data_IF_335742858139
#
_entry.id   IF_335742858139
#
_cell.length_a   1.000
_cell.length_b   1.000
_cell.length_c   1.000
_cell.angle_alpha   90.00
_cell.angle_beta   90.00
_cell.angle_gamma   90.00
#
_symmetry.space_group_name_H-M   'P 1'
#
loop_
_entity.id
_entity.type
_entity.pdbx_description
1 polymer ?
#
# COMPACT_ATOMS: atom_id res chain seq x y z
N UNK A 1 -13.18 13.62 -11.12
CA UNK A 1 -13.45 13.38 -9.68
C UNK A 1 -11.81 12.94 -9.01
N UNK A 2 -11.64 13.22 -8.04
CA UNK A 2 -10.54 12.70 -7.38
C UNK A 2 -10.75 11.69 -6.36
N UNK A 3 -10.30 10.45 -6.74
CA UNK A 3 -10.42 9.24 -5.56
C UNK A 3 -9.46 9.50 -3.86
N UNK A 4 -8.32 10.16 -4.07
CA UNK A 4 -7.85 10.44 -3.49
C UNK A 4 -6.87 12.14 -3.06
N UNK A 5 -7.45 13.02 -1.95
CA UNK A 5 -6.84 14.21 -2.03
C UNK A 5 -5.88 14.33 -0.48
N UNK A 6 -4.92 14.96 -0.88
CA UNK A 6 -3.97 14.79 0.37
C UNK A 6 -3.90 16.19 0.36
N UNK A 7 -3.82 16.88 2.21
CA UNK A 7 -4.05 18.61 2.13
C UNK A 7 -3.46 18.76 3.16
N UNK A 8 -1.83 19.33 3.07
CA UNK A 8 -0.66 19.63 3.79
C UNK A 8 -0.22 18.64 4.76
N UNK A 9 -0.21 17.10 4.17
CA UNK A 9 0.57 16.17 4.61
C UNK A 9 2.28 16.85 5.16
N UNK A 10 2.46 16.54 6.38
CA UNK A 10 4.08 16.34 6.99
C UNK A 10 3.99 15.48 7.77
N UNK A 11 5.35 14.73 7.74
CA UNK A 11 6.06 13.46 8.28
C UNK A 11 7.25 14.14 8.90
N UNK A 12 7.49 13.38 10.10
CA UNK A 12 8.67 13.86 11.11
C UNK A 12 9.25 12.42 11.51
N UNK A 13 10.55 11.98 11.46
CA UNK A 13 10.96 10.88 12.32
C UNK A 13 11.74 11.13 13.10
N UNK A 14 11.64 10.64 14.01
CA UNK A 14 12.44 10.87 15.27
C UNK A 14 13.88 10.41 15.65
N UNK A 15 15.25 10.34 15.32
CA UNK A 15 16.68 9.79 15.08
C UNK A 15 16.97 9.37 16.31
N UNK A 16 16.81 10.12 17.56
CA UNK A 16 17.76 10.09 18.85
C UNK A 16 17.04 10.11 19.84
N UNK A 17 15.51 11.06 19.88
CA UNK A 17 14.62 11.17 20.93
C UNK A 17 15.06 12.79 21.01
N UNK A 18 15.99 13.58 20.55
CA UNK A 18 16.30 14.71 21.08
C UNK A 18 15.86 15.70 19.14
N UNK A 19 16.50 14.81 18.28
CA UNK A 19 16.30 15.51 16.63
C UNK A 19 15.37 14.46 16.16
N UNK A 20 14.47 15.13 15.03
CA UNK A 20 13.46 14.78 14.27
C UNK A 20 13.81 15.30 12.53
N UNK A 21 13.89 14.54 11.99
CA UNK A 21 14.19 14.68 10.54
C UNK A 21 12.17 14.72 10.03
N UNK A 22 12.56 16.14 9.13
CA UNK A 22 11.57 16.08 8.69
C UNK A 22 11.45 15.58 6.95
N UNK A 23 10.44 14.20 7.22
CA UNK A 23 10.76 13.69 5.69
C UNK A 23 9.53 14.19 4.51
N UNK A 24 8.91 14.46 4.75
CA UNK A 24 7.28 15.45 4.11
C UNK A 24 7.33 16.78 4.70
N UNK A 25 7.32 17.75 3.83
CA UNK A 25 6.89 19.10 4.16
C UNK A 25 5.57 19.39 3.39
N UNK A 26 4.52 19.94 3.98
CA UNK A 26 3.08 20.89 3.46
C UNK A 26 2.63 19.71 1.95
N UNK A 27 2.98 18.37 1.77
CA UNK A 27 2.67 17.67 0.72
C UNK A 27 0.92 18.43 0.06
N UNK A 28 0.69 18.79 -0.93
CA UNK A 28 -0.43 18.67 -1.69
C UNK A 28 -0.75 18.17 -2.65
N UNK A 29 -2.13 17.22 -2.58
CA UNK A 29 -1.87 16.30 -4.32
C UNK A 29 -3.20 15.50 -3.82
N UNK A 30 -3.51 15.24 -5.16
CA UNK A 30 -5.17 14.87 -5.64
C UNK A 30 -4.88 13.85 -6.83
N UNK A 31 -5.11 12.60 -6.55
CA UNK A 31 -5.15 11.26 -7.00
C UNK A 31 -6.52 11.20 -7.93
N UNK A 32 -6.78 11.26 -9.21
CA UNK A 32 -7.90 11.46 -10.44
C UNK A 32 -7.98 9.63 -10.23
N UNK A 33 -9.56 9.56 -9.78
CA UNK A 33 -10.07 8.35 -10.51
C UNK A 33 -9.47 7.64 -11.33
N UNK A 34 -8.77 6.30 -12.25
CA UNK A 34 -8.92 5.83 -13.60
C UNK A 34 -7.44 6.41 -13.96
N UNK A 35 -6.54 7.23 -13.74
CA UNK A 35 -5.38 7.62 -14.05
C UNK A 35 -4.11 6.93 -13.03
N UNK A 36 -3.17 6.98 -14.13
CA UNK A 36 -1.45 6.84 -13.31
C UNK A 36 -1.11 7.84 -12.93
N UNK A 37 -0.57 7.86 -11.84
CA UNK A 37 0.30 8.95 -11.01
C UNK A 37 1.75 8.70 -10.59
N UNK A 38 2.39 9.23 -11.47
CA UNK A 38 3.77 8.90 -11.30
C UNK A 38 4.43 10.29 -10.31
N UNK A 39 4.99 9.20 -8.93
CA UNK A 39 6.01 10.24 -7.88
C UNK A 39 7.40 9.79 -8.17
N UNK A 40 8.20 11.36 -8.70
CA UNK A 40 9.39 10.96 -9.08
C UNK A 40 10.15 12.19 -8.18
N UNK A 41 11.43 11.86 -7.82
CA UNK A 41 12.52 12.24 -7.58
C UNK A 41 14.07 11.90 -6.94
N UNK A 42 15.03 12.38 -6.04
CA UNK A 42 15.98 11.90 -5.94
C UNK A 42 15.93 10.87 -4.40
N UNK A 43 16.78 9.67 -4.29
CA UNK A 43 16.63 9.16 -3.14
C UNK A 43 16.47 9.80 -1.81
N UNK A 44 15.54 9.21 -0.81
CA UNK A 44 15.60 9.68 0.13
C UNK A 44 14.51 11.29 0.27
N UNK A 45 13.46 11.41 -0.80
CA UNK A 45 13.25 12.78 -0.72
C UNK A 45 11.65 12.28 -0.23
N UNK A 46 11.73 10.95 0.31
CA UNK A 46 10.10 11.34 1.10
C UNK A 46 8.72 10.12 -0.03
N UNK A 47 9.30 9.56 -0.98
CA UNK A 47 8.22 8.67 -1.83
C UNK A 47 7.34 8.11 -0.88
N UNK A 48 8.42 6.94 -0.25
CA UNK A 48 8.17 5.71 0.11
C UNK A 48 7.11 6.13 1.62
N UNK A 49 8.13 7.12 2.32
CA UNK A 49 7.02 7.59 3.12
C UNK A 49 5.48 8.48 2.86
N UNK A 50 5.77 8.69 1.83
CA UNK A 50 4.32 9.14 0.92
C UNK A 50 3.34 8.02 0.86
N UNK A 51 4.04 7.28 -0.10
CA UNK A 51 3.08 6.30 -0.28
C UNK A 51 2.43 4.95 0.82
N UNK A 52 3.70 5.11 2.13
CA UNK A 52 3.09 4.59 3.51
C UNK A 52 1.60 5.13 3.84
N UNK A 53 1.63 6.87 3.60
CA UNK A 53 0.86 7.47 4.31
C UNK A 53 -0.32 7.01 3.71
N UNK A 54 -0.56 6.98 1.95
CA UNK A 54 -1.53 7.02 1.20
C UNK A 54 -2.31 5.76 1.39
N UNK A 55 -1.39 4.43 1.31
CA UNK A 55 -2.04 3.09 1.89
C UNK A 55 -2.33 3.13 3.27
N UNK A 56 -2.09 3.89 4.30
CA UNK A 56 -2.85 3.71 5.60
C UNK A 56 -1.54 3.00 6.58
N UNK A 57 -0.93 2.81 6.00
CA UNK A 57 0.20 2.23 6.56
C UNK A 57 1.05 2.65 7.90
N UNK A 58 1.31 3.98 7.40
CA UNK A 58 1.45 5.19 8.42
C UNK A 58 0.74 6.37 8.99
N UNK A 59 0.47 5.95 10.04
CA UNK A 59 -0.59 6.77 10.68
C UNK A 59 -0.47 7.92 11.48
N UNK A 60 1.42 7.98 11.20
CA UNK A 60 2.10 9.38 12.22
C UNK A 60 2.58 10.67 11.32
N UNK A 61 1.53 10.99 11.05
CA UNK A 61 1.74 12.53 9.67
C UNK A 61 0.60 13.68 10.64
N UNK A 62 0.82 14.54 9.97
CA UNK A 62 -0.06 16.12 10.63
C UNK A 62 -0.94 15.87 8.77
N UNK A 63 -1.99 16.76 9.19
CA UNK A 63 -2.40 17.30 7.45
C UNK A 63 -3.58 16.33 7.47
N UNK A 64 -4.12 16.31 6.31
CA UNK A 64 -5.63 15.82 6.38
C UNK A 64 -5.53 14.62 4.61
N UNK A 65 -5.61 13.70 4.95
CA UNK A 65 -6.18 12.07 3.64
C UNK A 65 -7.54 11.95 3.66
N UNK A 66 -7.86 12.15 2.51
CA UNK A 66 -9.28 11.71 2.00
C UNK A 66 -9.29 10.74 1.11
N UNK A 67 -10.01 9.21 1.35
CA UNK A 67 -10.01 8.27 0.34
C UNK A 67 -12.33 8.67 0.10
N UNK A 68 -12.05 9.38 -1.23
CA UNK A 68 -13.17 9.87 -1.70
C UNK A 68 -14.37 10.31 -0.71
N UNK A 69 -13.29 11.56 -0.27
CA UNK A 69 -14.20 12.00 0.30
C UNK A 69 -14.20 11.75 2.33
N UNK A 70 -13.66 10.57 2.50
CA UNK A 70 -13.32 9.94 3.85
C UNK A 70 -12.21 10.47 4.37
N UNK A 71 -12.31 10.53 5.54
CA UNK A 71 -11.11 10.80 6.08
C UNK A 71 -10.48 9.93 6.32
N UNK A 72 -9.16 8.91 6.38
CA UNK A 72 -8.28 8.01 6.72
C UNK A 72 -7.58 7.59 8.15
N UNK A 73 -7.44 9.47 8.89
CA UNK A 73 -7.12 9.25 9.88
C UNK A 73 -8.29 8.95 10.76
N UNK A 74 -9.63 8.92 10.74
CA UNK A 74 -10.66 9.01 11.67
C UNK A 74 -10.67 8.05 11.82
N UNK A 75 -10.71 6.25 10.98
CA UNK A 75 -10.43 5.05 10.93
C UNK A 75 -9.54 4.75 12.25
N UNK A 76 -10.43 3.44 12.61
CA UNK A 76 -10.29 2.73 13.42
C UNK A 76 -9.15 1.79 12.88
N UNK A 77 -7.90 0.89 13.69
CA UNK A 77 -7.02 -0.08 13.17
C UNK A 77 -7.66 -0.97 12.12
N UNK A 78 -9.04 -1.67 12.73
CA UNK A 78 -9.63 -2.56 11.73
C UNK A 78 -10.45 -2.05 10.88
N UNK A 79 -11.17 -1.14 10.64
CA UNK A 79 -11.54 -0.47 9.35
C UNK A 79 -10.07 0.10 8.11
N UNK A 80 -9.43 0.80 9.00
CA UNK A 80 -8.14 1.30 7.71
C UNK A 80 -7.17 -0.84 7.52
N UNK A 81 -7.37 -1.86 8.48
CA UNK A 81 -7.18 -3.17 7.82
C UNK A 81 -8.20 -4.03 6.80
N UNK A 82 -9.51 -3.11 6.99
CA UNK A 82 -10.12 -3.42 6.22
C UNK A 82 -10.10 -2.70 4.88
N UNK A 83 -9.93 -1.10 4.60
CA UNK A 83 -9.84 -0.24 3.69
C UNK A 83 -8.26 -0.82 2.64
N UNK A 84 -7.50 -1.58 3.68
CA UNK A 84 -6.00 -1.67 2.96
C UNK A 84 -6.55 -3.35 1.94
N UNK A 85 -7.07 -4.54 2.54
CA UNK A 85 -7.80 -5.12 2.53
C UNK A 85 -8.13 -5.43 1.02
N UNK A 86 -9.39 -4.38 0.56
CA UNK A 86 -10.54 -4.02 -0.12
C UNK A 86 -9.93 -2.81 -1.13
N UNK A 87 -9.27 -1.87 -0.89
CA UNK A 87 -8.70 -0.70 -1.57
C UNK A 87 -7.57 -0.73 -2.01
N UNK A 88 -6.42 -1.45 -1.29
CA UNK A 88 -5.02 -1.18 -1.70
C UNK A 88 -4.39 -2.17 -2.36
N UNK A 89 -3.84 -2.42 -3.08
CA UNK A 89 -2.67 -3.32 -3.79
C UNK A 89 -1.43 -2.75 -3.67
N UNK A 90 0.02 -3.35 -3.32
CA UNK A 90 1.10 -3.32 -2.98
C UNK A 90 1.85 -3.88 -4.11
N UNK A 91 2.63 -3.33 -5.02
CA UNK A 91 3.36 -4.11 -5.64
C UNK A 91 5.34 -3.12 -5.10
N UNK A 92 5.79 -4.12 -4.14
CA UNK A 92 6.97 -3.94 -3.76
C UNK A 92 8.30 -3.92 -4.23
N UNK A 93 9.34 -3.26 -4.06
CA UNK A 93 10.61 -3.01 -4.69
C UNK A 93 11.38 -4.03 -4.31
N UNK A 94 11.56 -4.93 -3.82
CA UNK A 94 12.18 -5.98 -2.81
C UNK A 94 11.35 -7.50 -2.68
N UNK A 95 10.01 -7.70 -3.52
CA UNK A 95 9.06 -8.51 -3.93
C UNK A 95 8.47 -9.03 -2.66
N UNK A 96 9.21 -9.34 -1.65
CA UNK A 96 8.97 -9.39 -0.33
C UNK A 96 8.39 -11.03 -0.56
N UNK A 97 8.92 -11.91 -1.15
CA UNK A 97 8.32 -13.39 -1.28
C UNK A 97 9.60 -13.69 -0.08
N UNK A 98 7.80 -14.92 0.65
CA UNK A 98 8.46 -15.58 1.82
C UNK A 98 9.36 -17.39 1.18
N UNK A 99 11.30 -16.43 1.16
CA UNK A 99 11.94 -17.76 0.20
C UNK A 99 11.76 -19.11 0.51
N UNK A 100 11.29 -19.50 1.65
CA UNK A 100 11.12 -20.84 2.35
C UNK A 100 9.47 -21.16 1.45
N UNK A 101 8.91 -20.84 0.72
CA UNK A 101 7.66 -20.74 0.45
C UNK A 101 7.64 -21.71 -1.13
N UNK A 102 6.40 -22.04 -1.55
CA UNK A 102 6.58 -22.59 -3.20
C UNK A 102 6.17 -21.06 -4.02
N UNK A 103 6.59 -21.28 -5.10
CA UNK A 103 5.50 -19.86 -6.15
C UNK A 103 4.25 -19.68 -5.69
N UNK A 104 4.02 -20.98 -5.91
CA UNK A 104 2.15 -21.17 -5.56
C UNK A 104 1.74 -20.08 -4.08
N UNK A 105 2.34 -20.64 -4.00
CA UNK A 105 2.03 -20.75 -1.80
C UNK A 105 2.09 -19.12 -1.86
N UNK A 106 3.47 -18.43 -2.01
CA UNK A 106 3.81 -16.82 -2.85
C UNK A 106 2.92 -16.46 -2.95
N UNK A 107 2.11 -16.79 -4.41
CA UNK A 107 0.67 -16.00 -4.86
C UNK A 107 -0.50 -16.05 -4.13
N UNK A 108 -0.55 -17.23 -3.34
CA UNK A 108 -1.33 -17.59 -2.54
C UNK A 108 -1.39 -16.74 -1.37
N UNK A 109 -0.83 -15.97 -0.93
CA UNK A 109 -0.94 -15.42 0.52
C UNK A 109 -1.27 -13.69 0.38
N UNK A 110 -1.75 -13.15 -0.75
CA UNK A 110 -2.83 -11.84 -0.81
C UNK A 110 -4.06 -12.50 -0.50
N UNK A 111 -4.50 -14.01 -0.64
CA UNK A 111 -5.67 -14.17 -0.47
C UNK A 111 -6.55 -15.00 0.23
N UNK A 112 -5.74 -14.78 1.45
CA UNK A 112 -5.55 -15.81 3.03
C UNK A 112 -6.81 -14.04 3.49
N UNK A 113 -6.63 -13.13 3.12
CA UNK A 113 -6.94 -12.35 3.83
C UNK A 113 -8.57 -12.55 3.54
N UNK A 114 -8.82 -12.98 2.78
CA UNK A 114 -9.87 -13.10 1.56
C UNK A 114 -11.15 -14.39 2.01
N UNK A 115 -12.66 -14.25 2.29
CA UNK A 115 -13.56 -15.03 2.86
C UNK A 115 -13.34 -16.42 1.59
N UNK A 116 -12.08 -17.19 0.95
CA UNK A 116 -12.26 -18.13 0.26
C UNK A 116 -11.30 -19.60 1.01
N UNK A 117 -11.88 -20.95 0.41
CA UNK A 117 -11.47 -22.24 0.58
C UNK A 117 -9.80 -21.75 -0.09
N UNK A 118 -9.45 -22.86 0.66
CA UNK A 118 -7.79 -23.41 0.00
C UNK A 118 -7.85 -23.20 -1.35
N UNK A 119 -9.04 -24.78 -1.66
CA UNK A 119 -8.92 -24.77 -3.27
C UNK A 119 -9.21 -23.79 -4.34
N UNK A 120 -10.18 -22.73 -3.91
CA UNK A 120 -10.37 -21.42 -4.66
C UNK A 120 -9.34 -20.55 -4.67
N UNK A 121 -8.64 -20.92 -3.60
CA UNK A 121 -7.26 -19.95 -3.90
C UNK A 121 -6.14 -20.30 -4.50
N UNK A 122 -6.00 -21.62 -4.94
CA UNK A 122 -5.37 -22.79 -5.36
C UNK A 122 -5.44 -21.89 -6.83
N UNK A 123 -6.94 -22.27 -7.24
CA UNK A 123 -6.92 -21.97 -8.42
C UNK A 123 -7.36 -20.54 -9.20
N UNK A 124 -7.51 -19.33 -8.41
CA UNK A 124 -6.88 -18.15 -8.85
C UNK A 124 -5.86 -18.37 -8.59
N UNK A 125 -4.66 -18.42 -7.69
CA UNK A 125 -3.15 -18.46 -7.96
C UNK A 125 -2.61 -18.74 -9.25
N UNK A 126 -3.11 -20.94 -9.59
CA UNK A 126 -3.05 -20.76 -10.89
C UNK A 126 -3.42 -20.44 -11.96
N UNK A 127 -4.09 -19.86 -12.22
CA UNK A 127 -4.57 -19.01 -13.09
C UNK A 127 -3.78 -17.94 -12.98
N UNK A 128 -3.27 -16.93 -12.63
CA UNK A 128 -2.31 -16.28 -12.55
C UNK A 128 -1.56 -16.30 -12.54
N UNK A 129 -1.00 -17.21 -12.20
CA UNK A 129 0.43 -17.83 -13.02
C UNK A 129 0.40 -18.50 -13.84
N UNK A 130 -0.43 -19.00 -14.95
CA UNK A 130 -0.62 -19.29 -16.35
C UNK A 130 -0.91 -17.83 -17.20
N UNK A 131 -1.67 -17.30 -16.69
CA UNK A 131 -1.52 -15.69 -17.70
C UNK A 131 -0.42 -15.40 -17.59
N UNK A 132 0.55 -15.75 -16.42
CA UNK A 132 2.43 -14.91 -16.89
C UNK A 132 3.22 -16.11 -17.45
N UNK A 133 2.64 -17.31 -18.28
CA UNK A 133 3.41 -18.09 -18.62
C UNK A 133 4.31 -18.70 -17.43
N UNK A 134 3.66 -19.02 -16.65
CA UNK A 134 4.75 -19.66 -15.19
C UNK A 134 4.35 -21.10 -14.71
N UNK A 135 3.40 -21.72 -15.54
CA UNK A 135 2.77 -22.93 -15.34
C UNK A 135 4.31 -24.16 -14.99
N UNK A 136 5.49 -24.10 -15.53
CA UNK A 136 6.51 -24.43 -15.22
C UNK A 136 7.07 -24.51 -13.53
N UNK A 137 6.27 -23.91 -12.97
CA UNK A 137 6.85 -23.34 -11.83
C UNK A 137 6.04 -23.66 -10.74
N UNK A 138 4.68 -24.23 -11.05
CA UNK A 138 3.31 -24.11 -10.24
C UNK A 138 3.77 -25.81 -9.51
#
# INVERSE_FOLDING_TARGET
MSILSIKNISKFYALDGKHQEQALRNINLQIAKGKITAIYGPSGCGKTSLLNIISGLDRQYEGVLEFKGESLRDLSEIELTQFRKNKIGFVFQNFNLIPHQSVLDNVKLPLYVKDLSDREMTMIAKEQLSNLGMEPFI
#
